data_IF_122873862316
#
_entry.id   IF_122873862316
#
_cell.length_a   1.000
_cell.length_b   1.000
_cell.length_c   1.000
_cell.angle_alpha   90.00
_cell.angle_beta   90.00
_cell.angle_gamma   90.00
#
_symmetry.space_group_name_H-M   'P 1'
#
loop_
_entity.id
_entity.type
_entity.pdbx_description
1 polymer ?
#
# COMPACT_ATOMS: atom_id res chain seq x y z
N UNK A 1 8.90 -0.18 23.84
CA UNK A 1 8.40 0.41 22.90
C UNK A 1 8.32 -1.28 22.25
N UNK A 2 7.35 -1.89 21.53
CA UNK A 2 7.80 -2.74 20.84
C UNK A 2 7.08 -2.52 19.26
N UNK A 3 7.66 -2.91 18.48
CA UNK A 3 7.63 -2.73 16.97
C UNK A 3 7.32 -4.00 16.00
N UNK A 4 6.05 -4.08 15.36
CA UNK A 4 5.74 -4.66 14.50
C UNK A 4 6.74 -4.56 12.96
N UNK A 5 7.01 -5.51 12.25
CA UNK A 5 7.41 -5.41 10.59
C UNK A 5 6.83 -6.10 9.63
N UNK A 6 5.80 -5.72 8.59
CA UNK A 6 4.81 -6.99 8.22
C UNK A 6 4.98 -6.38 6.98
N UNK A 7 6.04 -7.45 6.36
CA UNK A 7 5.99 -7.87 4.72
C UNK A 7 5.40 -8.15 3.80
N UNK A 8 5.07 -8.12 2.31
CA UNK A 8 3.85 -8.45 1.77
C UNK A 8 4.42 -8.63 0.35
N UNK A 9 4.10 -9.48 -0.44
CA UNK A 9 3.72 -9.39 -1.60
C UNK A 9 4.81 -10.18 -1.91
N UNK A 10 5.49 -9.80 -3.47
CA UNK A 10 6.75 -10.19 -4.07
C UNK A 10 7.83 -9.82 -3.79
N UNK A 11 9.07 -10.61 -3.50
CA UNK A 11 10.09 -10.22 -3.18
C UNK A 11 11.20 -9.81 -4.77
N UNK A 12 10.35 -8.77 -5.20
CA UNK A 12 11.03 -8.80 -6.44
C UNK A 12 12.10 -8.09 -7.12
N UNK A 13 13.52 -9.10 -8.00
CA UNK A 13 14.03 -8.00 -8.12
C UNK A 13 13.94 -8.89 -9.55
N UNK A 14 14.74 -7.90 -10.87
CA UNK A 14 15.26 -8.94 -11.95
C UNK A 14 15.98 -10.02 -11.78
N UNK A 15 15.66 -11.56 -12.48
CA UNK A 15 15.97 -12.30 -11.95
C UNK A 15 17.72 -12.48 -11.94
N UNK A 16 18.53 -10.97 -12.13
CA UNK A 16 20.11 -10.97 -11.75
C UNK A 16 20.40 -10.17 -10.78
N UNK A 17 19.18 -9.30 -10.32
CA UNK A 17 19.00 -8.46 -9.14
C UNK A 17 17.89 -8.68 -7.86
N UNK A 18 17.60 -10.00 -7.79
CA UNK A 18 16.21 -10.41 -6.82
C UNK A 18 17.25 -10.42 -5.45
N UNK A 19 17.93 -10.55 -5.58
CA UNK A 19 19.23 -10.72 -4.21
C UNK A 19 19.32 -9.81 -3.68
N UNK A 20 19.46 -8.44 -4.77
CA UNK A 20 19.94 -7.27 -4.36
C UNK A 20 18.81 -6.27 -3.61
N UNK A 21 17.56 -7.02 -4.43
CA UNK A 21 16.25 -5.53 -4.33
C UNK A 21 15.59 -6.05 -2.47
N UNK A 22 15.89 -7.40 -1.81
CA UNK A 22 15.01 -7.18 -0.85
C UNK A 22 16.44 -6.74 0.61
N UNK A 23 17.48 -7.54 0.28
CA UNK A 23 19.43 -7.44 0.93
C UNK A 23 18.86 -5.44 1.00
N UNK A 24 18.83 -4.98 0.20
CA UNK A 24 18.97 -3.53 -0.29
C UNK A 24 17.33 -3.53 1.06
N UNK A 25 16.27 -3.99 0.77
CA UNK A 25 15.41 -3.55 1.39
C UNK A 25 15.12 -3.77 3.22
N UNK A 26 16.25 -4.61 3.09
CA UNK A 26 16.47 -5.41 4.65
C UNK A 26 17.34 -4.70 5.09
N UNK A 27 18.76 -3.81 4.08
CA UNK A 27 19.68 -3.29 4.51
C UNK A 27 19.14 -2.04 5.51
N UNK A 28 18.16 -1.29 4.36
CA UNK A 28 17.46 0.12 4.92
C UNK A 28 16.75 -0.29 6.05
N UNK A 29 15.72 -0.76 6.17
CA UNK A 29 14.57 -1.38 7.02
C UNK A 29 15.33 -2.02 8.58
N UNK A 30 15.96 -2.88 8.09
CA UNK A 30 16.65 -3.19 9.75
C UNK A 30 17.91 -2.40 10.57
N UNK A 31 18.24 -1.75 9.65
CA UNK A 31 19.44 -0.76 10.41
C UNK A 31 18.43 0.03 11.21
N UNK A 32 17.37 0.73 11.00
CA UNK A 32 16.33 1.96 11.39
C UNK A 32 15.48 1.00 12.33
N UNK A 33 14.62 -0.23 12.38
CA UNK A 33 14.48 -0.76 13.14
C UNK A 33 14.67 -1.87 14.02
N UNK A 34 15.49 -2.12 14.57
CA UNK A 34 16.76 -2.97 15.28
C UNK A 34 15.39 -3.59 15.96
N UNK A 35 15.26 -4.94 16.34
CA UNK A 35 14.62 -5.53 17.14
C UNK A 35 13.13 -5.64 17.05
N UNK A 36 12.20 -5.49 15.78
CA UNK A 36 11.14 -5.11 15.58
C UNK A 36 10.97 -7.46 15.19
N UNK A 37 9.66 -7.59 15.31
CA UNK A 37 9.02 -8.42 15.30
C UNK A 37 8.99 -8.47 13.98
N UNK A 38 8.93 -9.45 13.23
CA UNK A 38 8.68 -9.75 11.42
C UNK A 38 7.50 -10.70 11.38
N UNK A 39 6.38 -10.54 10.40
CA UNK A 39 5.66 -10.77 9.95
C UNK A 39 5.67 -11.21 8.14
N UNK A 40 5.80 -12.26 7.70
CA UNK A 40 5.52 -12.13 6.21
C UNK A 40 4.34 -12.61 5.56
N UNK A 41 4.08 -12.60 4.59
CA UNK A 41 3.56 -12.82 3.87
C UNK A 41 3.75 -12.56 2.13
N UNK A 42 4.33 -13.82 1.60
CA UNK A 42 4.65 -13.84 -0.32
C UNK A 42 4.27 -14.84 -1.03
N UNK A 43 3.88 -14.15 -2.00
CA UNK A 43 3.99 -15.44 -3.43
C UNK A 43 4.99 -16.27 -3.54
N UNK A 44 6.39 -15.71 -3.33
CA UNK A 44 7.32 -16.63 -3.81
C UNK A 44 8.03 -17.50 -3.31
N UNK A 45 7.56 -18.45 -3.00
CA UNK A 45 7.75 -19.73 -2.04
C UNK A 45 8.96 -20.50 -2.60
N UNK A 46 9.39 -20.08 -4.10
CA UNK A 46 11.07 -20.92 -4.53
C UNK A 46 11.94 -20.00 -3.77
N UNK A 47 11.86 -18.71 -3.29
CA UNK A 47 13.28 -18.40 -2.51
C UNK A 47 12.47 -18.26 -0.63
N UNK A 48 11.42 -18.83 -0.38
CA UNK A 48 11.14 -18.97 1.20
C UNK A 48 11.90 -19.34 1.78
N UNK A 49 13.06 -20.29 1.91
CA UNK A 49 14.29 -20.26 3.07
C UNK A 49 14.99 -19.34 3.09
N UNK A 50 15.29 -18.64 2.32
CA UNK A 50 16.36 -17.46 2.14
C UNK A 50 15.58 -16.29 2.55
N UNK A 51 14.22 -16.10 2.48
CA UNK A 51 13.40 -14.86 2.85
C UNK A 51 13.40 -15.25 4.70
N UNK A 52 13.08 -16.63 5.05
CA UNK A 52 13.16 -16.55 6.37
C UNK A 52 14.54 -16.76 6.97
N UNK A 53 15.42 -16.82 6.45
CA UNK A 53 16.92 -16.77 6.67
C UNK A 53 17.31 -15.28 6.74
N UNK A 54 16.90 -14.43 6.19
CA UNK A 54 17.44 -13.04 5.93
C UNK A 54 16.82 -12.50 7.02
N UNK A 55 15.03 -12.55 6.89
CA UNK A 55 14.12 -11.65 7.95
C UNK A 55 13.70 -12.73 9.30
N UNK A 56 14.15 -14.01 9.41
CA UNK A 56 14.09 -14.74 10.87
C UNK A 56 12.44 -14.36 11.47
N UNK A 57 11.73 -14.12 10.67
CA UNK A 57 10.24 -13.75 10.83
C UNK A 57 9.49 -14.63 12.12
N UNK A 58 8.92 -13.58 12.92
CA UNK A 58 8.26 -14.93 14.18
C UNK A 58 6.84 -15.81 13.44
N UNK A 59 6.59 -15.52 12.83
CA UNK A 59 5.01 -15.84 11.73
C UNK A 59 5.13 -15.79 10.05
N UNK A 60 5.40 -16.36 9.37
CA UNK A 60 5.16 -16.19 7.77
C UNK A 60 3.89 -17.45 7.03
N UNK A 61 3.77 -17.01 6.32
CA UNK A 61 3.09 -17.65 4.98
C UNK A 61 3.25 -17.19 3.80
N UNK A 62 3.57 -18.23 3.22
CA UNK A 62 4.75 -18.30 1.36
C UNK A 62 3.25 -19.48 0.77
N UNK A 63 2.96 -18.85 0.01
CA UNK A 63 2.07 -19.57 -1.03
C UNK A 63 2.10 -18.96 -2.23
N UNK A 64 1.49 -20.02 -3.56
CA UNK A 64 1.56 -19.80 -4.81
C UNK A 64 0.34 -18.65 -4.98
N UNK A 65 0.93 -18.21 -5.87
CA UNK A 65 -0.06 -16.80 -6.19
C UNK A 65 -1.78 -16.99 -6.97
N UNK A 66 -2.50 -16.64 -5.71
CA UNK A 66 -3.84 -16.73 -6.37
C UNK A 66 -4.21 -16.31 -7.37
N UNK A 67 -5.41 -16.94 -7.98
CA UNK A 67 -5.66 -16.47 -9.53
C UNK A 67 -6.86 -15.30 -9.25
N UNK A 68 -7.43 -15.24 -8.25
CA UNK A 68 -8.72 -14.33 -7.64
C UNK A 68 -9.94 -14.54 -8.67
N UNK A 69 -10.38 -15.49 -9.26
CA UNK A 69 -11.02 -15.75 -10.57
C UNK A 69 -12.48 -15.44 -10.01
N UNK A 70 -12.97 -16.05 -8.51
CA UNK A 70 -14.35 -15.91 -7.98
C UNK A 70 -14.73 -14.21 -7.95
N UNK A 71 -13.66 -13.44 -6.98
CA UNK A 71 -13.67 -12.22 -6.98
C UNK A 71 -13.78 -11.58 -8.21
N UNK A 72 -12.70 -11.84 -9.17
CA UNK A 72 -12.93 -11.37 -10.24
C UNK A 72 -14.40 -11.27 -11.22
N UNK A 73 -14.88 -12.56 -11.12
CA UNK A 73 -16.37 -12.36 -11.56
C UNK A 73 -16.98 -11.59 -11.19
N UNK A 74 -16.92 -11.90 -9.57
CA UNK A 74 -18.01 -11.31 -8.67
C UNK A 74 -18.01 -9.72 -9.00
N UNK A 75 -16.54 -8.92 -9.15
CA UNK A 75 -16.59 -7.23 -9.23
C UNK A 75 -17.06 -7.51 -10.86
N UNK A 76 -16.43 -8.04 -11.48
CA UNK A 76 -17.43 -7.89 -13.24
C UNK A 76 -18.47 -8.09 -13.07
N UNK A 77 -19.18 -9.09 -12.69
CA UNK A 77 -20.60 -9.16 -13.43
C UNK A 77 -21.61 -8.94 -12.34
N UNK A 78 -21.06 -8.75 -10.87
CA UNK A 78 -22.29 -8.05 -10.27
C UNK A 78 -22.05 -6.33 -10.11
N UNK A 79 -20.89 -5.89 -9.70
CA UNK A 79 -21.02 -5.07 -9.17
C UNK A 79 -20.98 -3.72 -10.44
N UNK A 80 -20.35 -4.18 -11.48
CA UNK A 80 -20.39 -3.08 -12.94
C UNK A 80 -21.32 -3.86 -14.30
N UNK A 81 -22.39 -4.60 -14.04
CA UNK A 81 -23.37 -4.69 -14.80
C UNK A 81 -22.55 -5.40 -15.89
N UNK A 82 -21.11 -5.89 -16.02
CA UNK A 82 -20.21 -6.56 -16.88
C UNK A 82 -19.59 -6.23 -17.78
N UNK A 83 -19.92 -4.56 -18.24
CA UNK A 83 -19.32 -4.05 -18.99
C UNK A 83 -18.75 -2.72 -19.00
N UNK A 84 -17.55 -2.47 -17.81
CA UNK A 84 -17.10 -1.81 -17.11
C UNK A 84 -15.93 -1.07 -17.54
N UNK A 85 -15.40 -1.69 -18.28
CA UNK A 85 -13.87 -0.93 -18.93
C UNK A 85 -12.77 -1.10 -18.15
N UNK A 86 -13.45 -1.96 -16.79
CA UNK A 86 -12.18 -2.49 -16.04
C UNK A 86 -11.26 -3.44 -16.23
N UNK A 87 -10.22 -3.61 -16.34
CA UNK A 87 -9.12 -4.35 -16.58
C UNK A 87 -8.72 -5.31 -15.92
N UNK A 88 -9.06 -6.69 -16.58
CA UNK A 88 -9.14 -7.55 -15.39
C UNK A 88 -7.52 -7.49 -14.97
N UNK A 89 -6.57 -7.33 -15.61
CA UNK A 89 -5.42 -7.33 -15.19
C UNK A 89 -4.99 -6.18 -14.10
N UNK A 90 -5.72 -4.67 -13.72
CA UNK A 90 -5.32 -4.16 -12.78
C UNK A 90 -6.35 -4.71 -11.19
N UNK A 91 -7.54 -5.48 -11.72
CA UNK A 91 -8.50 -5.71 -10.52
C UNK A 91 -7.65 -6.86 -10.04
N UNK A 92 -6.80 -7.55 -10.97
CA UNK A 92 -5.98 -9.00 -10.43
C UNK A 92 -4.79 -8.12 -9.94
N UNK A 93 -3.90 -7.05 -9.87
CA UNK A 93 -3.00 -6.67 -9.42
C UNK A 93 -3.61 -6.01 -7.99
N UNK A 94 -4.87 -5.16 -8.05
CA UNK A 94 -5.48 -4.84 -6.50
C UNK A 94 -5.35 -5.63 -5.84
N UNK A 95 -6.59 -6.62 -6.06
CA UNK A 95 -6.89 -8.40 -4.89
C UNK A 95 -5.64 -8.80 -4.37
N UNK A 96 -4.38 -9.08 -5.18
CA UNK A 96 -3.13 -9.34 -4.89
C UNK A 96 -2.60 -8.86 -3.96
N UNK A 97 -2.48 -7.52 -4.12
CA UNK A 97 -1.83 -7.14 -3.44
C UNK A 97 -2.45 -6.87 -2.35
N UNK A 98 -3.87 -6.00 -1.94
CA UNK A 98 -4.65 -6.10 -0.86
C UNK A 98 -4.38 -7.00 0.00
N UNK A 99 -4.39 -8.30 -0.65
CA UNK A 99 -4.60 -9.53 0.14
C UNK A 99 -3.62 -10.10 1.07
N UNK A 100 -2.02 -9.91 0.01
CA UNK A 100 -0.97 -10.20 0.57
C UNK A 100 -1.00 -9.35 1.77
N UNK A 101 -0.95 -8.04 1.54
CA UNK A 101 -0.94 -7.12 2.69
C UNK A 101 -1.53 -7.45 3.76
N UNK A 102 -2.86 -8.10 3.67
CA UNK A 102 -4.18 -8.45 4.76
C UNK A 102 -3.60 -9.84 5.58
N UNK A 103 -3.24 -10.15 4.88
CA UNK A 103 -2.55 -11.97 5.35
C UNK A 103 -1.19 -10.99 6.61
N UNK A 104 -0.44 -10.34 5.79
CA UNK A 104 1.00 -10.29 6.64
C UNK A 104 0.50 -9.79 8.04
N UNK A 105 -0.56 -8.38 7.94
CA UNK A 105 -0.70 -8.05 9.48
C UNK A 105 -1.77 -9.37 10.03
N UNK A 106 -2.60 -9.93 9.19
CA UNK A 106 -3.53 -11.00 9.94
C UNK A 106 -2.48 -12.07 11.15
N UNK A 107 -1.35 -12.27 10.21
CA UNK A 107 -0.12 -13.08 11.11
C UNK A 107 0.22 -12.42 12.52
N UNK A 108 0.36 -11.34 11.91
CA UNK A 108 0.86 -9.80 13.72
C UNK A 108 -0.49 -10.37 14.49
N UNK A 109 -1.84 -9.85 13.99
CA UNK A 109 -2.67 -9.42 15.07
C UNK A 109 -3.21 -11.26 15.61
N UNK A 110 -2.51 -12.58 14.85
CA UNK A 110 -2.64 -13.68 15.87
C UNK A 110 -1.64 -13.68 16.77
N UNK A 111 -0.70 -13.21 16.64
CA UNK A 111 0.31 -13.34 17.77
C UNK A 111 0.14 -11.91 18.92
N UNK A 112 -0.05 -11.32 18.13
CA UNK A 112 -0.77 -10.29 19.39
C UNK A 112 -1.47 -10.96 20.53
N UNK A 113 -2.78 -11.27 19.23
CA UNK A 113 -4.03 -12.08 20.81
C UNK A 113 -3.41 -13.19 21.49
N UNK A 114 -2.63 -14.43 20.62
CA UNK A 114 -2.06 -15.24 21.42
C UNK A 114 -1.08 -14.68 22.94
N UNK A 115 -0.44 -13.90 22.61
CA UNK A 115 0.83 -13.55 23.67
C UNK A 115 -0.38 -12.25 24.50
N UNK A 116 -1.68 -11.80 24.24
CA UNK A 116 -1.88 -10.74 25.44
C UNK A 116 -1.54 -9.24 25.56
N UNK A 117 -0.85 -8.97 24.04
CA UNK A 117 -0.52 -7.60 24.07
C UNK A 117 -0.71 -7.20 22.86
N UNK A 118 -0.46 -5.47 22.58
CA UNK A 118 -0.46 -4.92 21.09
C UNK A 118 1.10 -4.44 21.10
N UNK A 119 1.20 -4.28 19.52
CA UNK A 119 2.40 -3.48 19.36
C UNK A 119 2.22 -1.78 19.67
N UNK A 120 3.54 -1.13 19.79
CA UNK A 120 2.65 -0.11 19.79
C UNK A 120 3.15 1.01 18.92
N UNK A 121 4.16 -0.20 18.02
CA UNK A 121 4.34 0.98 16.10
C UNK A 121 4.48 -0.14 15.38
N UNK A 122 3.47 -0.39 13.98
CA UNK A 122 3.63 -1.27 13.91
C UNK A 122 3.69 -0.91 12.21
N UNK A 123 5.28 -1.76 11.26
CA UNK A 123 5.39 -0.95 9.56
C UNK A 123 4.43 -2.11 8.88
N UNK A 124 3.69 -1.72 7.81
CA UNK A 124 3.55 -2.64 7.13
C UNK A 124 4.09 -2.38 5.48
N UNK A 125 4.82 -3.31 4.85
CA UNK A 125 6.11 -2.31 3.88
C UNK A 125 5.79 -3.63 2.64
N UNK A 126 6.23 -3.30 1.03
CA UNK A 126 6.66 -4.18 0.09
C UNK A 126 7.98 -5.03 0.59
N UNK A 127 8.01 -5.76 -0.08
CA UNK A 127 9.59 -6.18 0.16
C UNK A 127 10.69 -5.41 -1.24
N UNK A 128 10.14 -4.34 -1.97
CA UNK A 128 11.35 -4.02 -2.75
C UNK A 128 11.31 -2.69 -2.53
N UNK A 129 10.99 -2.03 -1.09
CA UNK A 129 11.18 -0.69 -1.13
C UNK A 129 12.45 -0.36 -0.97
N UNK A 130 13.25 0.59 -1.16
CA UNK A 130 14.91 0.80 -1.55
C UNK A 130 15.04 0.17 -2.65
N UNK A 131 14.63 -0.58 -3.61
CA UNK A 131 15.13 -1.36 -4.69
C UNK A 131 15.54 -0.35 -5.67
N UNK A 132 14.97 1.05 -5.63
CA UNK A 132 15.00 1.93 -7.12
C UNK A 132 15.77 2.82 -7.07
N UNK A 133 17.53 2.29 -6.93
CA UNK A 133 18.63 3.55 -6.41
C UNK A 133 18.99 4.60 -8.25
N UNK A 134 17.90 4.54 -9.04
CA UNK A 134 17.77 5.30 -9.90
C UNK A 134 17.14 6.83 -9.50
N UNK A 135 17.97 7.76 -8.59
CA UNK A 135 17.69 9.32 -8.52
C UNK A 135 16.54 10.18 -8.16
N UNK A 136 15.33 8.96 -9.03
CA UNK A 136 13.95 9.70 -9.19
C UNK A 136 13.33 9.33 -8.48
N UNK A 137 13.81 7.65 -7.65
CA UNK A 137 12.78 7.02 -6.64
C UNK A 137 13.07 7.11 -5.05
N UNK A 138 13.41 8.29 -4.89
CA UNK A 138 13.56 8.28 -3.25
C UNK A 138 12.56 8.39 -2.30
N UNK A 139 11.30 8.78 -3.08
CA UNK A 139 9.75 8.09 -2.44
C UNK A 139 10.09 6.71 -1.58
N UNK A 140 10.57 5.95 -2.32
CA UNK A 140 10.77 4.56 -1.76
C UNK A 140 11.25 4.41 -0.21
N UNK A 141 11.96 5.17 -0.32
CA UNK A 141 12.72 5.48 1.04
C UNK A 141 12.29 5.36 2.51
N UNK A 142 12.26 4.48 3.79
CA UNK A 142 11.81 4.21 4.39
C UNK A 142 12.20 5.42 5.29
N UNK A 143 11.82 6.32 6.15
CA UNK A 143 11.62 7.34 7.02
C UNK A 143 10.70 6.70 8.40
N UNK A 144 11.65 5.85 9.13
CA UNK A 144 10.86 5.14 10.58
C UNK A 144 11.46 6.27 11.35
N UNK A 145 10.34 7.06 12.25
CA UNK A 145 10.51 7.26 13.45
C UNK A 145 9.55 7.79 14.18
N UNK A 146 9.74 6.15 14.96
CA UNK A 146 9.33 6.08 16.56
C UNK A 146 8.16 7.08 17.52
N UNK A 147 9.22 8.09 17.23
CA UNK A 147 8.39 9.16 18.55
C UNK A 147 7.58 9.78 17.74
N UNK A 148 7.62 9.77 16.74
CA UNK A 148 5.96 10.62 16.08
C UNK A 148 4.81 10.11 17.19
N UNK A 149 3.43 10.85 16.68
CA UNK A 149 2.08 10.56 17.11
C UNK A 149 1.76 9.29 16.37
N UNK A 150 1.51 7.70 16.57
CA UNK A 150 1.07 7.05 16.57
C UNK A 150 -0.44 7.01 16.46
N UNK A 151 -1.12 7.92 16.56
CA UNK A 151 -2.52 8.21 16.41
C UNK A 151 -3.11 8.25 15.08
N UNK A 152 -1.64 8.89 14.36
CA UNK A 152 -1.63 9.10 12.75
C UNK A 152 -0.60 7.64 12.37
N UNK A 153 -1.33 7.93 10.34
CA UNK A 153 -1.04 7.11 9.70
C UNK A 153 0.13 7.65 8.71
N UNK A 154 1.82 7.51 8.80
CA UNK A 154 2.83 7.81 8.18
C UNK A 154 3.21 6.79 6.87
N UNK A 155 2.75 7.60 6.09
CA UNK A 155 3.20 6.66 4.49
C UNK A 155 4.39 7.56 3.88
N UNK A 156 5.10 6.88 2.57
CA UNK A 156 5.70 7.15 1.63
C UNK A 156 5.46 8.41 1.11
N UNK A 157 6.55 9.39 0.70
CA UNK A 157 6.05 10.53 0.04
C UNK A 157 5.80 10.35 -1.19
N UNK A 158 4.83 11.10 -1.54
CA UNK A 158 4.62 10.72 -3.01
C UNK A 158 4.25 12.02 -3.85
N UNK A 159 5.01 12.75 -4.85
CA UNK A 159 4.24 13.85 -5.68
C UNK A 159 3.06 13.59 -6.29
N UNK A 160 2.47 12.68 -6.28
CA UNK A 160 1.09 12.84 -7.05
C UNK A 160 0.41 12.30 -5.71
N UNK A 161 0.22 13.03 -4.60
CA UNK A 161 0.07 12.50 -3.08
C UNK A 161 -1.93 12.92 -3.45
N UNK A 162 -1.89 14.08 -4.30
CA UNK A 162 -3.55 14.32 -4.97
C UNK A 162 -4.39 13.16 -5.81
N UNK A 163 -3.21 12.39 -6.27
CA UNK A 163 -3.37 10.62 -6.82
C UNK A 163 -4.33 9.76 -6.13
N UNK A 164 -3.77 9.84 -4.87
CA UNK A 164 -4.18 9.01 -3.37
C UNK A 164 -2.84 8.82 -2.28
N UNK A 165 -2.97 7.48 -1.74
CA UNK A 165 -2.24 7.31 -0.95
C UNK A 165 -0.86 6.67 -1.65
N UNK A 166 0.13 6.81 -1.10
CA UNK A 166 1.77 5.81 -1.60
C UNK A 166 1.18 4.21 -0.72
N UNK A 167 1.15 3.26 -1.59
CA UNK A 167 1.47 2.35 -1.32
C UNK A 167 2.35 0.85 -1.20
N UNK A 168 3.48 1.80 -1.06
CA UNK A 168 5.03 1.00 -0.89
C UNK A 168 4.91 0.59 0.84
N UNK A 169 4.57 1.83 1.59
CA UNK A 169 4.74 1.52 3.16
C UNK A 169 3.86 2.65 3.72
N UNK A 170 3.22 2.13 4.82
CA UNK A 170 2.70 2.83 5.90
C UNK A 170 2.92 2.25 7.48
N UNK A 171 3.22 3.22 8.49
CA UNK A 171 3.23 3.20 9.80
C UNK A 171 2.17 3.73 10.16
N UNK A 172 2.22 3.16 11.61
CA UNK A 172 1.19 3.58 12.79
C UNK A 172 1.06 2.71 14.21
N UNK A 173 0.14 3.31 14.73
CA UNK A 173 -0.19 2.18 16.00
C UNK A 173 -0.26 1.16 15.47
N UNK A 174 -0.81 -0.32 16.15
CA UNK A 174 -1.21 -1.36 15.52
C UNK A 174 -3.10 -1.15 15.25
N UNK A 175 -3.45 -0.95 16.05
CA UNK A 175 -5.00 -0.20 15.69
C UNK A 175 -5.33 0.43 14.38
N UNK A 176 -4.52 1.28 13.74
CA UNK A 176 -4.89 2.14 13.13
C UNK A 176 -4.07 1.17 11.35
N UNK A 177 -3.32 0.39 11.70
CA UNK A 177 -2.86 -0.62 10.72
C UNK A 177 -3.60 -1.77 10.49
N UNK A 178 -3.95 -2.40 11.58
CA UNK A 178 -5.62 -3.55 11.25
C UNK A 178 -6.42 -2.64 10.61
N UNK A 179 -6.75 -1.70 10.75
CA UNK A 179 -8.01 -1.00 10.09
C UNK A 179 -7.66 -0.70 8.59
N UNK A 180 -6.46 -0.43 8.14
CA UNK A 180 -5.83 0.09 7.24
C UNK A 180 -6.27 -1.18 6.48
N UNK A 181 -5.78 -2.45 6.33
CA UNK A 181 -5.59 -3.92 5.94
C UNK A 181 -7.49 -4.25 6.00
N UNK A 182 -8.42 -3.65 6.48
CA UNK A 182 -9.64 -4.19 6.44
C UNK A 182 -10.13 -3.64 4.71
N UNK A 183 -9.16 -2.58 4.38
CA UNK A 183 -9.54 -2.10 2.94
C UNK A 183 -10.09 -3.40 2.01
N UNK A 184 -9.12 -4.46 1.99
CA UNK A 184 -9.54 -5.93 1.53
C UNK A 184 -10.90 -6.68 1.03
N UNK A 185 -11.14 -6.51 2.97
CA UNK A 185 -12.89 -7.06 2.85
C UNK A 185 -13.73 -5.97 2.50
N UNK A 186 -13.29 -4.49 2.47
CA UNK A 186 -14.25 -3.32 2.11
C UNK A 186 -14.29 -3.33 0.91
N UNK A 187 -13.60 -3.88 -0.36
CA UNK A 187 -13.90 -3.97 -1.21
C UNK A 187 -15.14 -3.68 -2.11
N UNK A 188 -16.27 -4.70 -1.69
CA UNK A 188 -17.28 -5.04 -2.57
C UNK A 188 -18.15 -3.68 -2.05
N UNK A 189 -18.13 -2.79 -0.56
CA UNK A 189 -18.49 -1.91 -0.61
C UNK A 189 -17.81 -0.43 -1.56
N UNK A 190 -16.98 -0.62 -1.26
CA UNK A 190 -16.32 0.76 -2.22
C UNK A 190 -16.11 0.59 -3.62
N UNK A 191 -16.54 -0.92 -4.34
CA UNK A 191 -16.08 -0.36 -5.46
C UNK A 191 -17.72 -1.75 -6.30
N UNK A 192 -18.92 -0.69 -5.36
CA UNK A 192 -20.16 -0.73 -5.60
C UNK A 192 -20.42 0.31 -7.04
N UNK A 193 -21.47 -0.02 -7.58
CA UNK A 193 -21.69 1.19 -8.70
C UNK A 193 -22.53 2.15 -7.98
N UNK A 194 -23.04 1.81 -7.15
CA UNK A 194 -23.70 2.45 -6.03
C UNK A 194 -22.57 3.51 -4.91
N UNK A 195 -21.55 3.13 -4.44
CA UNK A 195 -20.98 3.65 -4.03
C UNK A 195 -20.35 5.11 -3.45
N UNK A 196 -20.45 5.82 -2.16
CA UNK A 196 -19.69 7.13 -2.74
C UNK A 196 -18.17 7.27 -3.39
N UNK A 197 -17.60 5.95 -2.85
CA UNK A 197 -16.11 6.27 -3.81
C UNK A 197 -16.69 6.02 -5.14
N UNK A 198 -17.75 5.32 -5.65
CA UNK A 198 -17.54 4.99 -7.55
C UNK A 198 -18.23 6.41 -7.46
N UNK A 199 -19.41 6.66 -7.15
CA UNK A 199 -19.93 8.70 -7.09
C UNK A 199 -18.79 9.70 -7.49
N UNK A 200 -17.95 9.62 -6.23
CA UNK A 200 -16.68 10.91 -6.09
C UNK A 200 -15.66 10.25 -7.49
N UNK A 201 -15.46 9.00 -7.83
CA UNK A 201 -14.48 8.91 -9.15
C UNK A 201 -14.92 9.15 -10.24
N UNK A 202 -16.28 9.14 -10.44
CA UNK A 202 -17.02 9.65 -11.85
C UNK A 202 -17.19 11.01 -11.98
N UNK A 203 -16.78 11.47 -10.82
CA UNK A 203 -16.90 13.06 -10.56
C UNK A 203 -15.20 14.04 -10.43
N UNK A 204 -14.61 12.91 -10.84
CA UNK A 204 -13.17 12.73 -11.31
C UNK A 204 -12.22 13.33 -10.16
N UNK A 205 -12.88 12.76 -9.03
CA UNK A 205 -11.82 12.38 -7.17
C UNK A 205 -11.08 11.32 -8.15
N UNK A 206 -9.94 10.99 -7.07
CA UNK A 206 -9.52 12.33 -6.48
C UNK A 206 -8.33 13.96 -6.77
N UNK A 207 -8.56 13.50 -8.24
CA UNK A 207 -7.68 14.52 -8.81
C UNK A 207 -8.72 16.37 -8.58
N UNK A 208 -10.02 16.34 -8.66
CA UNK A 208 -10.54 17.30 -8.97
C UNK A 208 -10.24 18.16 -8.08
N UNK A 209 -10.12 18.05 -6.80
CA UNK A 209 -9.32 18.96 -5.21
C UNK A 209 -8.06 19.38 -5.48
N UNK A 210 -7.52 19.04 -6.47
CA UNK A 210 -5.53 19.38 -6.77
C UNK A 210 -5.62 20.21 -6.88
N UNK A 211 -6.54 21.32 -7.84
CA UNK A 211 -6.48 22.51 -8.39
C UNK A 211 -6.01 23.44 -7.46
N UNK A 212 -6.09 23.80 -6.17
CA UNK A 212 -5.78 24.82 -4.90
C UNK A 212 -4.25 24.58 -4.64
N UNK A 213 -3.69 23.99 -4.55
CA UNK A 213 -2.16 23.30 -3.89
C UNK A 213 -0.94 23.29 -4.61
N UNK A 214 -1.14 22.80 -6.23
CA UNK A 214 0.40 22.53 -7.04
C UNK A 214 -0.06 23.59 -8.68
N UNK A 215 -0.10 24.48 -8.15
CA UNK A 215 0.44 25.64 -9.55
C UNK A 215 1.04 25.57 -10.66
N UNK A 216 2.06 24.34 -10.44
CA UNK A 216 3.51 23.84 -11.47
C UNK A 216 3.04 24.23 -12.76
N UNK A 217 3.40 24.37 -13.54
CA UNK A 217 3.20 24.35 -15.42
C UNK A 217 3.58 22.73 -15.41
N UNK A 218 4.46 22.09 -15.25
CA UNK A 218 5.17 20.57 -15.33
C UNK A 218 3.75 19.85 -14.95
N UNK A 219 2.86 20.11 -14.20
CA UNK A 219 1.60 19.34 -13.20
C UNK A 219 0.72 19.42 -14.10
N UNK A 220 0.68 20.47 -14.52
CA UNK A 220 -0.46 20.60 -15.67
C UNK A 220 -0.52 19.88 -17.38
N UNK A 221 0.58 20.14 -17.54
CA UNK A 221 0.59 19.20 -18.56
C UNK A 221 0.87 17.23 -18.49
N UNK A 222 1.46 16.90 -17.68
CA UNK A 222 1.24 15.97 -17.44
C UNK A 222 0.07 15.09 -16.84
N UNK A 223 -0.48 16.19 -16.04
CA UNK A 223 -2.10 16.03 -15.72
C UNK A 223 -3.12 15.65 -17.15
N UNK A 224 -2.83 16.48 -18.05
CA UNK A 224 -3.71 16.51 -19.30
C UNK A 224 -3.72 15.09 -20.03
N UNK A 225 -2.05 14.91 -20.11
CA UNK A 225 -2.15 13.50 -20.81
C UNK A 225 -1.61 12.06 -20.19
N UNK A 226 -1.50 12.04 -18.54
CA UNK A 226 -1.74 10.87 -18.05
C UNK A 226 -2.77 10.38 -17.30
N UNK A 227 -3.28 11.51 -16.72
CA UNK A 227 -5.04 11.41 -15.46
C UNK A 227 -5.90 10.74 -16.73
N UNK A 228 -6.13 11.75 -17.90
CA UNK A 228 -7.33 11.96 -18.40
C UNK A 228 -7.26 10.29 -19.29
N UNK A 229 -6.19 9.64 -19.56
CA UNK A 229 -6.27 8.31 -19.22
C UNK A 229 -7.08 7.06 -18.74
N UNK A 230 -6.93 7.66 -17.35
CA UNK A 230 -7.48 6.70 -16.23
C UNK A 230 -9.07 6.82 -15.78
N UNK A 231 -9.72 8.24 -16.05
CA UNK A 231 -11.22 8.47 -15.93
C UNK A 231 -12.12 9.26 -17.42
N UNK A 232 -11.99 7.99 -18.33
CA UNK A 232 -12.46 8.44 -19.16
C UNK A 232 -13.79 8.15 -19.70
N UNK A 233 -15.42 8.54 -19.07
CA UNK A 233 -16.52 8.23 -19.13
C UNK A 233 -16.90 6.99 -17.95
N UNK A 234 -18.08 6.19 -17.93
CA UNK A 234 -18.31 5.34 -17.19
C UNK A 234 -17.50 4.62 -16.04
N UNK A 235 -16.28 5.03 -16.84
CA UNK A 235 -14.96 3.44 -15.60
C UNK A 235 -14.69 4.31 -14.71
N UNK A 236 -14.84 3.17 -13.47
CA UNK A 236 -14.54 3.39 -11.80
C UNK A 236 -13.07 2.96 -11.99
N UNK A 237 -12.40 3.83 -11.87
CA UNK A 237 -10.87 3.15 -11.76
C UNK A 237 -10.24 2.48 -10.49
N UNK A 238 -9.86 1.25 -10.89
CA UNK A 238 -9.71 0.34 -9.83
C UNK A 238 -7.89 0.59 -9.33
N UNK A 239 -7.68 1.62 -8.45
CA UNK A 239 -6.35 1.98 -8.01
C UNK A 239 -6.05 1.94 -6.92
N UNK A 240 -5.17 1.05 -6.49
CA UNK A 240 -4.90 1.22 -4.78
C UNK A 240 -4.65 2.12 -3.97
N UNK A 241 -4.15 3.59 -5.00
CA UNK A 241 -3.70 4.91 -4.22
C UNK A 241 -5.20 5.60 -4.03
N UNK A 242 -5.69 5.37 -4.43
CA UNK A 242 -7.29 6.22 -4.19
C UNK A 242 -8.35 5.24 -3.29
N UNK A 243 -8.17 4.16 -3.79
CA UNK A 243 -8.88 3.47 -2.62
C UNK A 243 -8.46 2.99 -1.17
N UNK A 244 -6.89 3.59 -1.10
CA UNK A 244 -6.66 3.87 0.15
C UNK A 244 -6.89 4.94 0.92
N UNK A 245 -6.74 6.55 -0.18
CA UNK A 245 -7.23 7.45 0.06
C UNK A 245 -8.78 7.61 0.73
N UNK A 246 -9.29 7.01 0.24
CA UNK A 246 -10.85 6.97 0.28
C UNK A 246 -11.13 6.38 1.73
N UNK A 247 -10.05 5.09 1.60
CA UNK A 247 -10.31 4.19 2.99
C UNK A 247 -10.18 4.80 4.04
N UNK A 248 -8.94 5.55 4.15
CA UNK A 248 -8.69 6.65 5.29
C UNK A 248 -9.07 7.65 5.52
N UNK A 249 -9.72 7.98 4.53
CA UNK A 249 -10.65 9.24 5.07
C UNK A 249 -11.99 8.88 5.44
N UNK A 250 -13.05 7.35 5.37
CA UNK A 250 -13.87 6.99 5.75
C UNK A 250 -13.23 6.72 7.17
N UNK A 251 -12.44 6.27 7.70
CA UNK A 251 -11.76 5.63 9.11
C UNK A 251 -11.32 7.07 10.30
N UNK A 252 -11.30 8.70 9.27
CA UNK A 252 -10.83 9.42 9.76
C UNK A 252 -9.11 9.73 10.13
N UNK A 253 -8.52 8.78 9.76
CA UNK A 253 -7.49 8.61 9.60
C UNK A 253 -6.34 9.04 8.04
N UNK A 254 -7.16 9.78 7.21
CA UNK A 254 -6.81 10.70 6.47
C UNK A 254 -6.35 11.90 6.76
N UNK A 255 -5.57 12.87 6.99
CA UNK A 255 -5.18 14.15 7.24
C UNK A 255 -4.74 14.90 5.89
N UNK A 256 -5.09 15.57 5.44
CA UNK A 256 -4.92 16.36 3.81
C UNK A 256 -3.57 17.11 4.37
N UNK A 257 -3.36 17.10 5.72
CA UNK A 257 -1.88 18.60 6.01
C UNK A 257 -0.65 18.31 6.27
N UNK A 258 -0.56 17.37 6.94
CA UNK A 258 0.63 17.24 7.38
C UNK A 258 1.35 16.03 8.19
N UNK A 259 -0.16 14.98 8.45
CA UNK A 259 0.63 13.56 9.17
C UNK A 259 1.24 12.41 8.17
N UNK A 260 1.17 12.87 6.90
CA UNK A 260 1.36 11.93 5.94
C UNK A 260 2.92 12.34 5.15
N UNK A 261 3.43 13.65 5.28
CA UNK A 261 4.53 14.09 4.74
C UNK A 261 5.75 14.32 5.51
N UNK A 262 6.31 12.85 6.26
CA UNK A 262 7.29 12.83 6.78
C UNK A 262 8.45 13.11 6.06
N UNK A 263 8.32 13.02 4.66
CA UNK A 263 9.68 12.70 3.66
C UNK A 263 9.98 14.16 3.34
N UNK A 264 8.69 15.22 3.21
CA UNK A 264 9.27 16.58 3.15
C UNK A 264 10.80 17.18 2.64
N UNK A 265 11.38 16.85 3.92
CA UNK A 265 12.72 17.25 4.16
C UNK A 265 14.00 16.45 3.64
N UNK A 266 13.70 14.80 2.90
CA UNK A 266 14.70 14.33 2.37
C UNK A 266 14.71 14.57 1.17
N UNK A 267 13.99 15.23 0.48
CA UNK A 267 14.26 15.61 -0.67
C UNK A 267 15.67 16.50 -1.32
N UNK A 268 16.07 17.02 0.20
CA UNK A 268 16.78 18.23 0.04
C UNK A 268 18.42 18.23 0.47
N UNK A 269 18.81 16.63 1.10
CA UNK A 269 19.64 16.06 1.51
C UNK A 269 20.73 15.32 0.74
#
# INVERSE_FOLDING_TARGET
>A
MKVAVCLHGLARGSSVQADGAFLENYSTLLKKIRGADIFIHSWDEDIKERLIQIFSPISNIFEPQRKFSKEISFFRGVQFDGDTGINQGDLFKTLSFLYSRKESVRLKKEYEKKNNFKYDVVLVSRFDVGHHNNGLNKTSHLNFDPALDMSKIYQAYWNQTNAGASDHWFYSSSQNIDYLTLLYDKLPEHLNKHSDYTKLCKKGWPLSNAEDEFSGELFKEEKSKNLCQYVSGDNVLINNHSLYKFHLMEGNLWEDDQSIFLNKNLWHD
#
